data_IF_653801067041
#
_entry.id   IF_653801067041
#
_cell.length_a   1.000
_cell.length_b   1.000
_cell.length_c   1.000
_cell.angle_alpha   90.00
_cell.angle_beta   90.00
_cell.angle_gamma   90.00
#
_symmetry.space_group_name_H-M   'P 1'
#
loop_
_entity.id
_entity.type
_entity.pdbx_description
1 polymer ?
#
# COMPACT_ATOMS: atom_id res chain seq x y z
N UNK A 1 -37.43 42.00 -29.88
CA UNK A 1 -36.76 41.78 -28.95
C UNK A 1 -35.77 40.35 -28.94
N UNK A 2 -34.26 40.70 -29.19
CA UNK A 2 -33.54 39.41 -29.39
C UNK A 2 -33.25 38.72 -27.99
N UNK A 3 -33.17 37.65 -27.57
CA UNK A 3 -32.90 36.78 -26.11
C UNK A 3 -31.30 36.44 -26.98
N UNK A 4 -30.72 36.98 -25.97
CA UNK A 4 -29.46 36.47 -25.97
C UNK A 4 -29.10 35.09 -25.63
N UNK A 5 -29.09 34.10 -26.75
CA UNK A 5 -28.69 32.71 -26.62
C UNK A 5 -27.25 32.62 -25.82
N UNK A 6 -26.75 32.66 -24.66
CA UNK A 6 -26.07 32.09 -24.03
C UNK A 6 -24.99 30.76 -24.09
N UNK A 7 -24.36 30.93 -25.03
CA UNK A 7 -23.74 29.63 -25.06
C UNK A 7 -22.55 29.33 -24.37
N UNK A 8 -23.26 28.59 -23.07
CA UNK A 8 -22.55 27.95 -22.20
C UNK A 8 -21.45 26.87 -22.96
N UNK A 9 -19.70 28.03 -23.17
CA UNK A 9 -19.05 26.96 -23.71
C UNK A 9 -18.31 25.73 -22.33
N UNK A 10 -18.54 24.69 -22.80
CA UNK A 10 -17.96 23.49 -21.83
C UNK A 10 -16.90 23.46 -21.71
N UNK A 11 -16.02 23.90 -20.94
CA UNK A 11 -14.06 23.91 -21.21
C UNK A 11 -14.28 22.68 -20.43
N UNK A 12 -13.93 21.88 -21.33
CA UNK A 12 -13.73 20.29 -20.82
C UNK A 12 -11.96 20.53 -20.15
N UNK A 13 -11.78 20.45 -19.23
CA UNK A 13 -10.15 20.18 -18.72
C UNK A 13 -9.89 18.86 -18.80
N UNK A 14 -9.51 18.74 -19.62
CA UNK A 14 -8.24 17.32 -19.68
C UNK A 14 -7.16 17.52 -18.78
N UNK A 15 -7.46 17.18 -17.78
CA UNK A 15 -5.93 17.14 -16.95
C UNK A 15 -5.47 16.35 -17.45
N UNK A 16 -4.07 16.40 -17.84
CA UNK A 16 -2.98 15.72 -18.63
C UNK A 16 -2.62 14.25 -17.06
N UNK A 17 -3.00 12.95 -18.37
CA UNK A 17 -2.34 11.84 -17.46
C UNK A 17 -1.12 11.65 -17.00
N UNK A 18 -1.14 11.66 -15.91
CA UNK A 18 0.62 11.65 -15.56
C UNK A 18 1.19 10.50 -15.32
N UNK A 19 2.11 10.06 -16.69
CA UNK A 19 2.79 8.57 -16.54
C UNK A 19 3.42 8.50 -15.65
N UNK A 20 3.18 7.17 -14.92
CA UNK A 20 3.32 7.27 -13.59
C UNK A 20 3.15 6.45 -12.60
N UNK A 21 3.85 5.64 -11.59
CA UNK A 21 2.65 5.09 -10.79
C UNK A 21 1.55 5.67 -10.23
N UNK A 22 0.49 4.87 -10.03
CA UNK A 22 -1.29 5.71 -10.01
C UNK A 22 -0.84 5.84 -8.21
N UNK A 23 -1.42 6.98 -8.15
CA UNK A 23 -1.60 8.21 -7.20
C UNK A 23 -2.54 7.17 -5.98
N UNK A 24 -3.10 6.47 -5.95
CA UNK A 24 -3.14 5.17 -4.89
C UNK A 24 -1.72 4.39 -4.80
N UNK A 25 -0.96 4.45 -5.53
CA UNK A 25 0.27 3.69 -5.10
C UNK A 25 1.20 4.34 -4.22
N UNK A 26 1.32 5.64 -4.85
CA UNK A 26 2.19 7.12 -4.47
C UNK A 26 1.50 7.12 -2.80
N UNK A 27 0.24 7.01 -2.85
CA UNK A 27 -0.39 7.15 -1.18
C UNK A 27 -0.17 6.14 -0.53
N UNK A 28 -0.31 4.89 -0.73
CA UNK A 28 0.20 4.11 -0.45
C UNK A 28 1.48 3.66 0.58
N UNK A 29 2.87 4.27 -0.60
CA UNK A 29 4.13 4.54 -0.38
C UNK A 29 4.30 5.69 0.74
N UNK A 30 3.46 6.69 0.66
CA UNK A 30 3.89 7.39 1.36
C UNK A 30 3.67 7.12 2.84
N UNK A 31 2.05 6.35 3.10
CA UNK A 31 1.78 5.78 4.35
C UNK A 31 2.56 4.75 4.94
N UNK A 32 3.29 4.11 4.09
CA UNK A 32 4.14 3.09 4.80
C UNK A 32 5.45 3.67 4.86
N UNK A 33 5.88 5.21 4.28
CA UNK A 33 7.09 5.55 5.43
C UNK A 33 6.64 5.75 6.36
N UNK A 34 5.17 6.74 6.58
CA UNK A 34 5.11 7.48 7.93
C UNK A 34 5.33 6.18 8.89
N UNK A 35 4.45 5.01 8.68
CA UNK A 35 4.69 3.76 9.59
C UNK A 35 5.60 3.63 9.56
N UNK A 36 6.62 3.88 8.54
CA UNK A 36 8.39 3.28 9.29
C UNK A 36 8.83 4.19 10.23
N UNK A 37 8.32 5.63 9.75
CA UNK A 37 8.81 6.81 10.82
C UNK A 37 8.22 6.01 12.25
N UNK A 38 6.94 5.90 12.74
CA UNK A 38 6.27 5.47 13.93
C UNK A 38 6.93 4.68 14.41
N UNK A 39 7.61 3.47 13.57
CA UNK A 39 8.66 2.39 13.86
C UNK A 39 9.96 2.78 15.00
N UNK A 40 10.13 3.18 14.45
CA UNK A 40 11.82 4.18 14.39
C UNK A 40 11.33 5.16 15.86
N UNK A 41 10.43 5.77 15.89
CA UNK A 41 10.05 6.67 17.03
C UNK A 41 9.86 5.77 18.33
N UNK A 42 9.04 4.78 18.25
CA UNK A 42 8.79 3.54 19.23
C UNK A 42 9.88 2.87 19.46
N UNK A 43 11.27 2.69 18.70
CA UNK A 43 12.25 1.94 19.24
C UNK A 43 12.42 0.69 18.39
N UNK A 44 11.21 0.49 17.42
CA UNK A 44 11.52 -0.42 16.49
C UNK A 44 12.28 -0.70 15.32
N UNK A 45 12.27 -1.54 14.56
CA UNK A 45 12.96 -1.99 13.26
C UNK A 45 12.47 -0.85 11.99
N UNK A 46 13.02 0.01 11.07
CA UNK A 46 13.01 0.73 10.46
C UNK A 46 12.24 0.41 9.73
N UNK A 47 10.83 -0.23 9.32
CA UNK A 47 9.88 -0.99 8.44
C UNK A 47 8.35 -0.24 8.63
N UNK A 48 7.82 0.06 7.25
CA UNK A 48 6.52 -0.01 7.07
C UNK A 48 5.55 -0.40 5.83
N UNK A 49 4.48 -1.16 6.38
CA UNK A 49 3.91 -1.52 4.97
C UNK A 49 2.37 -1.21 5.20
N UNK A 50 1.91 -1.77 3.98
CA UNK A 50 0.77 -1.10 3.70
C UNK A 50 0.00 -2.34 2.85
N UNK A 51 -1.25 -3.17 2.82
CA UNK A 51 -1.87 -3.91 1.95
C UNK A 51 -3.01 -2.63 1.09
N UNK A 52 -3.09 -2.51 0.14
CA UNK A 52 -3.86 -1.76 -0.49
C UNK A 52 -4.75 -2.47 -1.74
N UNK A 53 -6.20 -2.37 -1.55
CA UNK A 53 -6.82 -2.83 -2.93
C UNK A 53 -7.65 -1.76 -3.26
N UNK A 54 -7.10 -1.53 -4.72
CA UNK A 54 -7.70 -1.01 -5.54
C UNK A 54 -7.08 0.54 -5.10
N UNK A 55 -8.10 1.55 -4.87
CA UNK A 55 -7.57 3.09 -4.07
C UNK A 55 -7.64 3.28 -2.47
N UNK A 56 -8.11 1.86 -1.88
CA UNK A 56 -7.83 1.55 -0.70
C UNK A 56 -7.49 1.09 0.18
N UNK A 57 -6.69 1.72 1.04
CA UNK A 57 -5.46 1.01 2.38
C UNK A 57 -6.86 0.09 3.31
N UNK A 58 -6.15 -1.12 3.01
CA UNK A 58 -7.17 -2.00 3.95
C UNK A 58 -6.48 -3.04 4.82
N UNK A 59 -5.12 -2.73 5.23
CA UNK A 59 -4.47 -3.16 6.48
C UNK A 59 -2.91 -2.38 5.98
N UNK A 60 -2.17 -2.08 7.22
CA UNK A 60 -1.19 -1.33 7.48
C UNK A 60 -0.59 -1.80 8.67
N UNK A 61 1.04 -1.55 8.96
CA UNK A 61 1.36 -1.78 10.64
C UNK A 61 2.52 -1.01 10.11
N UNK A 62 3.06 -0.68 11.40
CA UNK A 62 4.69 -0.52 10.87
C UNK A 62 5.62 -1.77 11.75
N UNK A 63 6.88 -1.94 11.96
CA UNK A 63 7.30 -3.23 12.35
C UNK A 63 7.41 -3.37 13.77
N UNK A 64 7.00 -4.72 14.70
CA UNK A 64 7.10 -4.46 15.76
C UNK A 64 7.52 -6.03 15.94
N UNK A 65 8.76 -6.21 15.60
CA UNK A 65 9.73 -7.03 16.34
C UNK A 65 10.41 -6.84 17.23
N UNK A 66 10.31 -5.92 17.88
CA UNK A 66 11.12 -5.60 19.11
C UNK A 66 10.03 -5.07 19.77
N UNK A 67 9.23 -4.43 19.58
CA UNK A 67 7.74 -3.63 20.34
C UNK A 67 6.82 -4.75 20.65
N UNK A 68 6.62 -5.79 20.01
CA UNK A 68 6.06 -7.16 20.86
C UNK A 68 6.76 -8.60 21.03
N UNK A 69 8.52 -8.20 20.89
CA UNK A 69 8.72 -9.20 21.28
C UNK A 69 9.27 -10.40 20.23
N UNK A 70 8.86 -10.25 18.90
CA UNK A 70 7.85 -11.25 18.10
C UNK A 70 9.31 -11.27 16.82
N UNK A 71 10.24 -11.94 16.49
CA UNK A 71 10.89 -12.06 15.12
C UNK A 71 9.92 -12.47 14.15
N UNK A 72 8.86 -12.45 14.07
CA UNK A 72 7.95 -12.89 12.68
C UNK A 72 7.27 -11.06 12.85
N UNK A 73 6.92 -10.65 13.58
CA UNK A 73 6.28 -9.12 13.41
C UNK A 73 6.82 -8.07 12.50
N UNK A 74 7.48 -8.35 11.45
CA UNK A 74 7.54 -7.82 10.43
C UNK A 74 6.67 -6.79 9.96
N UNK A 75 6.69 -5.87 9.31
CA UNK A 75 6.17 -4.92 8.88
C UNK A 75 4.87 -5.75 7.92
N UNK A 76 5.55 -6.16 6.93
CA UNK A 76 4.57 -6.82 5.97
C UNK A 76 3.41 -7.90 6.86
N UNK A 77 4.22 -8.96 7.26
CA UNK A 77 3.42 -9.81 7.85
C UNK A 77 2.49 -8.86 9.07
N UNK A 78 2.80 -7.91 9.57
CA UNK A 78 1.57 -7.43 10.58
C UNK A 78 0.40 -6.74 9.69
N UNK A 79 0.60 -6.17 8.48
CA UNK A 79 0.04 -5.49 7.49
C UNK A 79 -0.73 -6.53 7.06
N UNK A 80 -0.70 -7.74 6.66
CA UNK A 80 -1.05 -8.63 6.15
C UNK A 80 -2.26 -9.39 7.05
N UNK A 81 -1.57 -9.52 8.79
CA UNK A 81 -2.62 -9.74 9.38
C UNK A 81 -4.03 -8.53 9.99
N UNK A 82 -3.47 -7.44 9.59
CA UNK A 82 -4.70 -6.46 10.04
C UNK A 82 -5.45 -6.35 8.80
N UNK A 83 -5.30 -6.67 7.20
CA UNK A 83 -6.12 -6.83 6.54
C UNK A 83 -7.01 -8.20 6.83
N UNK A 84 -6.06 -8.98 6.79
CA UNK A 84 -7.07 -10.56 7.06
C UNK A 84 -8.23 -10.19 8.27
N UNK A 85 -7.52 -9.32 9.29
CA UNK A 85 -8.86 -9.27 10.48
C UNK A 85 -9.77 -8.18 10.02
N UNK A 86 -9.21 -6.87 9.11
CA UNK A 86 -10.18 -6.16 8.67
C UNK A 86 -11.72 -6.19 7.50
N UNK A 87 -11.28 -7.47 6.61
CA UNK A 87 -12.13 -7.87 5.88
C UNK A 87 -12.43 -9.07 6.36
N UNK A 88 -11.62 -9.32 7.15
CA UNK A 88 -12.40 -11.01 7.57
C UNK A 88 -12.04 -12.04 7.10
N UNK A 89 -10.88 -11.75 6.45
CA UNK A 89 -10.50 -13.16 5.15
C UNK A 89 -8.85 -13.15 5.17
N UNK A 90 -9.57 -14.59 4.92
CA UNK A 90 -7.70 -14.70 4.75
C UNK A 90 -7.16 -15.00 3.53
N UNK A 91 -8.31 -14.73 2.49
CA UNK A 91 -8.00 -14.38 0.81
C UNK A 91 -8.19 -12.99 0.84
N UNK A 92 -7.03 -12.65 0.23
CA UNK A 92 -6.29 -11.20 0.12
C UNK A 92 -5.76 -10.74 -1.51
N UNK A 93 -6.65 -11.90 -2.38
CA UNK A 93 -6.96 -11.81 -3.69
C UNK A 93 -7.39 -10.40 -4.45
N UNK A 94 -6.20 -9.87 -5.29
CA UNK A 94 -6.86 -8.67 -5.72
C UNK A 94 -5.87 -7.62 -4.81
N UNK A 95 -5.25 -7.58 -4.00
CA UNK A 95 -4.37 -6.64 -3.08
C UNK A 95 -3.23 -6.61 -3.80
N UNK A 96 -2.58 -5.37 -3.25
CA UNK A 96 -1.16 -4.76 -3.18
C UNK A 96 -0.62 -4.91 -1.88
N UNK A 97 0.57 -5.14 -1.45
CA UNK A 97 1.25 -5.30 -0.67
C UNK A 97 2.81 -4.28 -1.07
N UNK A 98 2.98 -3.04 -0.43
CA UNK A 98 3.19 -2.00 -0.18
C UNK A 98 4.10 -1.72 0.78
N UNK A 99 5.53 -2.18 0.74
CA UNK A 99 6.43 -2.24 1.63
C UNK A 99 7.39 -0.98 1.58
N UNK A 100 8.18 -0.37 2.65
CA UNK A 100 9.36 0.47 2.70
C UNK A 100 10.60 -0.04 1.61
N UNK A 101 11.01 -1.42 2.23
CA UNK A 101 11.93 -2.06 1.46
C UNK A 101 11.12 -3.63 0.59
N UNK A 102 12.08 -4.34 -0.14
CA UNK A 102 11.42 -5.41 -0.35
C UNK A 102 11.23 -6.68 0.74
N UNK A 103 10.23 -7.35 0.49
CA UNK A 103 10.08 -8.36 1.13
C UNK A 103 10.44 -9.59 1.49
N UNK A 104 10.98 -9.67 2.78
CA UNK A 104 11.93 -11.14 3.04
C UNK A 104 11.64 -12.30 2.52
N UNK A 105 11.99 -13.68 2.73
CA UNK A 105 11.46 -14.54 2.09
C UNK A 105 10.04 -15.28 2.90
N UNK A 106 10.00 -15.09 4.01
CA UNK A 106 9.10 -15.24 5.06
C UNK A 106 7.23 -14.23 5.08
N UNK A 107 8.02 -12.59 4.89
CA UNK A 107 7.13 -12.12 4.08
C UNK A 107 6.43 -12.53 2.73
N UNK A 108 7.41 -12.54 1.65
CA UNK A 108 7.10 -13.07 0.57
C UNK A 108 5.78 -14.53 0.29
N UNK A 109 6.41 -15.51 1.25
CA UNK A 109 5.62 -16.75 1.78
C UNK A 109 4.25 -16.31 2.42
N UNK A 110 4.08 -15.36 3.04
CA UNK A 110 3.15 -15.16 3.77
C UNK A 110 2.09 -14.15 2.81
N UNK A 111 2.32 -13.39 2.19
CA UNK A 111 1.51 -13.00 0.63
C UNK A 111 1.46 -13.82 0.20
N UNK A 112 2.34 -14.67 -0.47
CA UNK A 112 1.79 -16.34 -1.47
C UNK A 112 0.48 -16.64 -0.76
N UNK A 113 0.49 -17.18 0.44
CA UNK A 113 -0.33 -17.53 1.24
C UNK A 113 -1.92 -17.11 1.25
N UNK A 114 -1.59 -15.98 1.15
CA UNK A 114 -2.74 -14.58 1.24
C UNK A 114 -3.61 -14.51 0.22
N UNK A 115 -2.79 -14.85 -1.15
CA UNK A 115 -2.82 -14.59 -2.69
C UNK A 115 -2.81 -13.79 -2.50
N UNK A 116 -1.97 -12.63 -2.33
CA UNK A 116 -1.32 -11.34 -2.92
C UNK A 116 -1.68 -10.89 -3.67
N UNK A 117 -1.32 -10.14 -5.02
CA UNK A 117 -1.52 -10.70 -6.35
C UNK A 117 -0.33 -9.64 -6.54
N UNK A 118 0.63 -9.11 -6.22
CA UNK A 118 1.92 -8.18 -6.18
C UNK A 118 2.50 -7.69 -5.22
N UNK A 119 3.52 -7.58 -5.31
CA UNK A 119 4.72 -6.51 -4.31
C UNK A 119 4.98 -5.35 -4.80
N UNK A 120 5.51 -4.30 -4.08
CA UNK A 120 5.73 -3.22 -4.75
C UNK A 120 6.33 -2.76 -3.20
N UNK A 121 7.80 -1.89 -3.75
CA UNK A 121 8.42 -1.96 -2.45
C UNK A 121 9.23 -0.37 -3.16
N UNK A 122 10.01 -0.06 -2.10
CA UNK A 122 10.93 1.35 -2.07
C UNK A 122 10.54 2.92 -2.74
N UNK A 123 11.05 3.52 -2.57
CA UNK A 123 10.83 4.66 -3.15
C UNK A 123 10.61 4.88 -4.59
N UNK A 124 11.04 3.77 -5.61
CA UNK A 124 11.05 3.57 -6.87
C UNK A 124 9.65 2.93 -7.34
N UNK A 125 8.91 2.99 -6.35
CA UNK A 125 7.65 1.75 -6.45
C UNK A 125 8.12 0.60 -7.11
N UNK A 126 9.30 0.04 -7.10
CA UNK A 126 9.76 -1.27 -7.58
C UNK A 126 8.67 -2.07 -7.78
N UNK A 127 8.04 -2.58 -8.66
CA UNK A 127 7.35 -4.25 -8.69
C UNK A 127 7.58 -5.09 -8.60
N UNK A 128 7.62 -6.16 -7.72
CA UNK A 128 8.93 -7.37 -7.61
C UNK A 128 7.51 -8.77 -8.36
N UNK A 129 6.79 -8.02 -9.18
CA UNK A 129 5.99 -8.81 -9.53
C UNK A 129 4.95 -9.93 -8.20
N UNK A 130 4.22 -11.25 -8.63
CA UNK A 130 3.50 -11.47 -7.60
C UNK A 130 4.79 -12.55 -6.84
N UNK A 131 3.60 -12.67 -5.53
CA UNK A 131 4.76 -13.67 -4.43
C UNK A 131 4.49 -15.00 -5.06
N UNK A 132 6.39 -15.42 -5.16
CA UNK A 132 6.67 -16.77 -5.39
C UNK A 132 6.46 -17.93 -4.41
#
# INVERSE_FOLDING_TARGET
>A
MPTRRQCLIMLSLLLPSLAGASPSLQQAMQRARALRDEAVRSGDQAYGAVVLRGAHIVGEAPSRVVTAGDPTAHAEMEAIRDAARRLRSRDLSGCVLVSTSRPCRMCEAAAGWARIERMVHGDALTDAGPPS
#
